data_IF_341823838962
#
_entry.id   IF_341823838962
#
_cell.length_a   1.000
_cell.length_b   1.000
_cell.length_c   1.000
_cell.angle_alpha   90.00
_cell.angle_beta   90.00
_cell.angle_gamma   90.00
#
_symmetry.space_group_name_H-M   'P 1'
#
loop_
_entity.id
_entity.type
_entity.pdbx_description
1 polymer ?
#
# COMPACT_ATOMS: atom_id res chain seq x y z
N UNK A 1 2.86 -21.94 -1.31
CA UNK A 1 2.98 -21.51 -0.80
C UNK A 1 4.05 -20.99 0.32
N UNK A 2 5.15 -20.36 0.49
CA UNK A 2 6.22 -20.60 1.31
C UNK A 2 5.47 -19.32 2.34
N UNK A 3 5.72 -20.00 3.57
CA UNK A 3 4.77 -19.21 4.90
C UNK A 3 5.76 -17.95 5.11
N UNK A 4 5.12 -16.87 5.01
CA UNK A 4 5.84 -15.65 5.63
C UNK A 4 6.98 -15.62 6.93
N UNK A 5 7.80 -15.52 6.77
CA UNK A 5 8.64 -15.09 8.37
C UNK A 5 7.99 -15.00 9.60
N UNK A 6 8.08 -15.36 10.96
CA UNK A 6 7.54 -14.78 11.96
C UNK A 6 8.21 -13.32 12.38
N UNK A 7 7.87 -12.25 12.11
CA UNK A 7 9.17 -11.59 12.64
C UNK A 7 8.41 -10.05 13.40
N UNK A 8 9.67 -9.66 14.59
CA UNK A 8 9.06 -8.75 15.62
C UNK A 8 8.07 -7.56 14.48
N UNK A 9 7.42 -7.07 14.89
CA UNK A 9 6.38 -6.16 14.67
C UNK A 9 6.17 -4.94 15.43
N UNK A 10 5.75 -3.89 14.98
CA UNK A 10 5.29 -2.28 15.23
C UNK A 10 4.60 -1.72 14.52
N UNK A 11 2.88 -1.78 14.86
CA UNK A 11 1.90 -1.26 13.96
C UNK A 11 1.24 -0.08 14.71
N UNK A 12 1.55 0.97 13.70
CA UNK A 12 1.10 2.23 14.12
C UNK A 12 -0.34 1.91 14.56
N UNK A 13 -1.02 2.89 15.36
CA UNK A 13 -2.07 2.90 15.93
C UNK A 13 -2.93 3.28 14.64
N UNK A 14 -3.88 2.73 14.03
CA UNK A 14 -5.27 3.00 13.70
C UNK A 14 -5.76 4.56 13.31
N UNK A 15 -5.57 5.44 12.61
CA UNK A 15 -6.08 6.76 12.78
C UNK A 15 -7.18 6.95 12.13
N UNK A 16 -8.32 7.62 12.23
CA UNK A 16 -9.38 7.74 11.55
C UNK A 16 -9.75 9.01 11.39
N UNK A 17 -9.85 9.36 10.04
CA UNK A 17 -10.11 10.72 8.94
C UNK A 17 -11.41 10.48 8.12
N UNK A 18 -11.91 11.61 8.51
CA UNK A 18 -13.38 11.56 7.96
C UNK A 18 -13.42 13.42 7.25
N UNK A 19 -13.56 13.04 5.71
CA UNK A 19 -13.26 14.03 4.81
C UNK A 19 -14.46 15.02 5.10
N UNK A 20 -14.88 16.85 4.97
CA UNK A 20 -15.43 17.14 5.01
C UNK A 20 -16.27 17.48 3.91
N UNK A 21 -17.48 17.02 3.34
CA UNK A 21 -18.23 17.68 1.74
C UNK A 21 -17.76 19.18 1.35
N UNK A 22 -17.76 19.33 0.50
CA UNK A 22 -17.27 20.71 0.02
C UNK A 22 -18.98 20.97 -1.29
N UNK A 23 -19.06 19.98 -1.28
CA UNK A 23 -20.68 20.03 -2.24
C UNK A 23 -21.63 20.80 -1.74
N UNK A 24 -21.83 21.97 -2.09
CA UNK A 24 -23.58 22.45 -1.24
C UNK A 24 -24.71 21.89 -1.40
N UNK A 25 -25.65 22.03 -1.27
CA UNK A 25 -27.11 21.54 -1.49
C UNK A 25 -27.69 22.20 -2.68
N UNK A 26 -27.07 23.64 -3.22
CA UNK A 26 -27.54 24.55 -4.53
C UNK A 26 -27.15 23.54 -5.45
N UNK A 27 -25.87 23.29 -5.15
CA UNK A 27 -24.45 22.29 -6.54
C UNK A 27 -25.20 20.81 -7.04
N UNK A 28 -25.24 20.46 -5.70
CA UNK A 28 -26.12 18.60 -5.87
C UNK A 28 -27.62 18.88 -6.46
N UNK A 29 -28.26 19.86 -6.18
CA UNK A 29 -29.98 20.30 -6.70
C UNK A 29 -29.41 20.15 -8.45
N UNK A 30 -28.74 21.18 -8.87
CA UNK A 30 -28.08 21.40 -9.87
C UNK A 30 -28.03 19.96 -10.86
N UNK A 31 -26.85 19.85 -10.39
CA UNK A 31 -26.09 18.36 -11.03
C UNK A 31 -27.63 17.27 -10.69
N UNK A 32 -28.18 17.41 -9.87
CA UNK A 32 -29.80 16.79 -10.31
C UNK A 32 -30.63 17.11 -11.42
N UNK A 33 -30.76 18.22 -11.68
CA UNK A 33 -31.69 18.36 -12.67
C UNK A 33 -30.86 17.99 -13.95
N UNK A 34 -29.71 18.24 -14.05
CA UNK A 34 -28.67 17.92 -15.31
C UNK A 34 -28.50 16.04 -15.57
N UNK A 35 -28.53 15.86 -14.62
CA UNK A 35 -29.04 14.17 -14.49
C UNK A 35 -30.17 13.34 -14.72
N UNK A 36 -31.40 14.15 -14.58
CA UNK A 36 -32.49 13.57 -15.06
C UNK A 36 -32.39 13.36 -16.49
N UNK A 37 -31.84 13.97 -17.65
CA UNK A 37 -31.63 14.82 -18.42
C UNK A 37 -31.33 13.38 -19.60
N UNK A 38 -30.25 13.15 -18.87
CA UNK A 38 -28.97 11.79 -19.18
C UNK A 38 -29.28 10.24 -18.92
N UNK A 39 -29.91 10.69 -17.59
CA UNK A 39 -30.34 8.90 -16.93
C UNK A 39 -31.54 8.30 -17.58
N UNK A 40 -32.75 8.84 -17.79
CA UNK A 40 -33.86 8.56 -18.43
C UNK A 40 -34.16 8.75 -20.13
N UNK A 41 -33.62 9.19 -20.95
CA UNK A 41 -33.25 9.25 -22.31
C UNK A 41 -32.63 8.10 -22.98
N UNK A 42 -33.77 7.26 -23.87
CA UNK A 42 -33.83 6.28 -24.28
C UNK A 42 -33.63 6.67 -25.73
N UNK A 43 -33.03 5.83 -26.68
CA UNK A 43 -33.04 5.87 -28.30
C UNK A 43 -34.21 6.11 -28.53
N UNK A 44 -34.36 7.35 -29.20
CA UNK A 44 -36.04 7.54 -30.13
C UNK A 44 -37.46 8.22 -28.56
N UNK A 45 -36.42 7.63 -27.30
CA UNK A 45 -37.78 8.26 -26.13
C UNK A 45 -36.94 9.08 -25.02
N UNK A 46 -37.47 10.60 -25.41
CA UNK A 46 -37.27 11.35 -23.95
C UNK A 46 -38.24 11.53 -23.14
N UNK A 47 -38.00 10.99 -22.09
CA UNK A 47 -39.23 11.04 -21.21
C UNK A 47 -39.67 13.08 -20.59
N UNK A 48 -40.54 13.47 -20.13
CA UNK A 48 -40.76 14.52 -19.36
C UNK A 48 -40.19 14.79 -18.49
N UNK A 49 -39.37 15.82 -18.31
CA UNK A 49 -38.61 16.24 -17.09
C UNK A 49 -39.39 16.23 -15.37
N UNK A 50 -40.68 16.99 -16.03
CA UNK A 50 -41.87 16.90 -15.22
C UNK A 50 -41.98 15.44 -14.55
N UNK A 51 -42.10 13.96 -14.96
CA UNK A 51 -42.27 12.99 -15.09
C UNK A 51 -41.60 12.18 -13.93
N UNK A 52 -40.03 12.94 -13.99
CA UNK A 52 -38.70 12.31 -13.10
C UNK A 52 -38.84 13.04 -12.23
N UNK A 53 -38.70 12.88 -10.96
CA UNK A 53 -38.40 13.43 -9.30
C UNK A 53 -37.17 13.17 -8.68
N UNK A 54 -36.87 13.97 -7.71
CA UNK A 54 -35.77 13.28 -6.76
C UNK A 54 -36.68 12.62 -5.75
N UNK A 55 -36.15 11.45 -5.35
CA UNK A 55 -36.72 10.41 -4.19
C UNK A 55 -35.98 10.65 -2.86
N UNK A 56 -35.13 10.64 -3.12
CA UNK A 56 -33.65 10.65 -2.34
C UNK A 56 -32.96 11.01 -2.34
N UNK A 57 -31.70 12.08 -1.60
CA UNK A 57 -30.77 12.48 -1.39
C UNK A 57 -30.27 12.06 0.06
N UNK A 58 -29.25 10.50 -0.07
CA UNK A 58 -28.60 10.55 1.02
C UNK A 58 -26.94 10.61 0.81
N UNK A 59 -26.58 11.52 1.84
CA UNK A 59 -25.22 11.45 2.22
C UNK A 59 -24.45 9.99 3.14
N UNK A 60 -23.38 9.46 2.61
CA UNK A 60 -23.09 7.89 3.21
C UNK A 60 -21.72 8.97 2.83
N UNK A 61 -20.91 7.65 3.76
CA UNK A 61 -19.60 7.81 3.79
C UNK A 61 -18.60 6.65 3.57
N UNK A 62 -17.74 6.39 2.59
CA UNK A 62 -16.91 5.49 1.79
C UNK A 62 -15.47 5.34 2.55
N UNK A 63 -15.16 4.24 2.88
CA UNK A 63 -13.89 3.95 3.30
C UNK A 63 -12.66 3.94 2.58
N UNK A 64 -11.27 4.42 2.95
CA UNK A 64 -10.33 4.06 1.95
C UNK A 64 -9.02 3.76 3.15
N UNK A 65 -8.50 3.04 2.58
CA UNK A 65 -7.30 2.53 3.70
C UNK A 65 -6.28 2.68 3.42
N UNK A 66 -5.17 3.66 4.11
CA UNK A 66 -3.78 3.86 3.64
C UNK A 66 -2.90 2.92 4.73
N UNK A 67 -2.16 2.09 4.30
CA UNK A 67 -0.60 1.85 4.67
C UNK A 67 0.69 2.48 4.27
N UNK A 68 1.55 2.86 5.47
CA UNK A 68 2.55 2.93 5.23
C UNK A 68 3.53 2.13 6.20
N UNK A 69 4.82 1.64 5.29
CA UNK A 69 5.14 0.42 6.08
C UNK A 69 6.77 -0.33 5.48
N UNK A 70 7.61 -0.36 6.33
CA UNK A 70 8.98 -1.04 6.09
C UNK A 70 9.19 -2.22 6.42
N UNK A 71 10.41 -3.11 6.30
CA UNK A 71 10.99 -3.61 6.79
C UNK A 71 12.48 -3.43 6.38
N UNK A 72 13.11 -3.68 7.82
CA UNK A 72 14.26 -4.22 7.71
C UNK A 72 15.18 -5.14 8.36
N UNK A 73 16.15 -5.77 7.71
CA UNK A 73 16.89 -6.72 7.78
C UNK A 73 18.27 -6.45 8.39
N UNK A 74 19.17 -6.85 9.33
CA UNK A 74 20.42 -6.43 9.62
C UNK A 74 21.09 -7.88 9.84
N UNK A 75 22.12 -8.54 9.12
CA UNK A 75 22.56 -9.69 9.20
C UNK A 75 24.04 -9.62 9.36
N UNK A 76 24.32 -11.23 9.00
CA UNK A 76 25.49 -11.34 8.98
C UNK A 76 26.05 -12.33 7.63
N UNK A 77 27.06 -11.71 6.92
CA UNK A 77 27.11 -12.97 5.31
C UNK A 77 28.77 -13.56 5.91
N UNK A 78 28.89 -14.79 5.40
CA UNK A 78 29.98 -15.53 5.30
C UNK A 78 30.59 -14.97 4.23
N UNK A 79 31.84 -14.62 4.06
CA UNK A 79 32.96 -13.84 3.24
C UNK A 79 34.25 -14.88 3.02
N UNK A 80 34.26 -15.37 2.03
CA UNK A 80 36.22 -15.29 1.90
C UNK A 80 37.09 -14.17 1.13
N UNK A 81 38.07 -14.11 1.94
CA UNK A 81 38.77 -13.10 1.28
C UNK A 81 40.41 -13.35 0.91
N UNK A 82 40.50 -13.26 0.04
CA UNK A 82 41.92 -13.95 -0.72
C UNK A 82 42.74 -12.62 -0.48
N UNK A 83 43.67 -13.07 -0.07
CA UNK A 83 45.14 -11.95 0.17
C UNK A 83 46.27 -13.10 -0.86
N UNK A 84 46.66 -11.96 -2.15
CA UNK A 84 47.87 -12.33 -2.78
C UNK A 84 48.90 -11.95 -2.46
N UNK A 85 50.27 -13.27 -2.36
CA UNK A 85 51.24 -12.77 -1.56
C UNK A 85 52.18 -13.41 -3.00
N UNK A 86 53.60 -12.74 -2.93
CA UNK A 86 54.56 -12.84 -3.76
C UNK A 86 54.87 -14.66 -3.32
N UNK A 87 55.24 -14.95 -4.54
CA UNK A 87 55.75 -16.46 -4.88
C UNK A 87 57.16 -17.15 -3.47
N UNK A 88 57.63 -16.04 -2.97
CA UNK A 88 58.90 -16.38 -1.94
C UNK A 88 58.37 -16.67 -0.42
N UNK A 89 57.11 -15.97 -0.42
CA UNK A 89 56.72 -16.50 1.15
C UNK A 89 56.07 -17.49 1.27
N UNK A 90 56.36 -18.33 2.38
CA UNK A 90 56.41 -19.37 3.19
C UNK A 90 55.59 -19.47 3.87
N UNK A 91 55.14 -18.62 4.99
CA UNK A 91 54.00 -18.66 5.35
C UNK A 91 53.23 -16.90 6.13
N UNK A 92 52.39 -16.85 5.75
CA UNK A 92 51.87 -15.26 6.61
C UNK A 92 50.91 -15.34 7.77
N UNK A 93 51.45 -14.69 8.79
CA UNK A 93 50.85 -14.32 10.21
C UNK A 93 49.79 -13.58 10.39
N UNK A 94 48.58 -13.59 10.56
CA UNK A 94 47.86 -12.71 10.64
C UNK A 94 47.15 -13.01 12.22
N UNK A 95 47.20 -12.01 13.27
CA UNK A 95 46.84 -11.65 14.34
C UNK A 95 47.56 -12.90 15.41
N UNK A 96 48.59 -13.69 14.85
CA UNK A 96 49.38 -13.97 15.22
C UNK A 96 48.86 -16.01 15.22
N UNK A 97 48.09 -16.32 14.13
CA UNK A 97 47.73 -17.69 13.73
C UNK A 97 48.76 -17.50 12.26
N UNK A 98 48.86 -18.58 12.01
CA UNK A 98 50.06 -18.89 10.45
C UNK A 98 48.90 -19.45 9.73
N UNK A 99 48.58 -19.07 8.54
CA UNK A 99 48.03 -18.83 7.35
C UNK A 99 49.44 -19.71 6.02
N UNK A 100 49.04 -20.88 5.48
CA UNK A 100 50.22 -21.36 4.51
C UNK A 100 49.67 -20.43 3.10
N UNK A 101 50.62 -20.19 1.67
CA UNK A 101 50.09 -19.47 0.72
C UNK A 101 49.32 -20.88 0.17
N UNK A 102 47.91 -20.94 -0.93
CA UNK A 102 48.02 -22.18 -1.59
C UNK A 102 47.49 -21.17 -3.15
N UNK A 103 48.63 -22.11 -4.49
CA UNK A 103 48.07 -21.83 -5.34
C UNK A 103 46.48 -21.84 -6.09
N UNK A 104 46.28 -20.83 -6.46
CA UNK A 104 45.05 -20.77 -7.44
C UNK A 104 45.24 -20.20 -8.73
N UNK A 105 45.15 -21.05 -9.78
CA UNK A 105 45.01 -20.66 -11.47
C UNK A 105 43.83 -19.62 -11.28
N UNK A 106 44.42 -18.52 -12.42
CA UNK A 106 44.21 -17.36 -12.67
C UNK A 106 43.32 -18.13 -13.81
N UNK A 107 41.93 -17.72 -13.44
CA UNK A 107 40.85 -17.88 -15.16
C UNK A 107 41.30 -17.21 -16.22
N UNK A 108 40.62 -17.94 -17.67
CA UNK A 108 41.18 -17.63 -18.60
C UNK A 108 42.34 -17.32 -18.93
N UNK A 109 44.01 -17.47 -18.35
CA UNK A 109 45.08 -17.31 -18.78
C UNK A 109 45.75 -18.29 -19.77
N UNK A 110 46.03 -18.40 -20.82
CA UNK A 110 46.97 -18.99 -21.52
C UNK A 110 48.49 -18.34 -21.91
N UNK A 111 49.66 -19.08 -21.22
CA UNK A 111 49.58 -20.37 -20.55
C UNK A 111 48.85 -20.08 -18.92
N UNK A 112 49.00 -21.06 -18.80
CA UNK A 112 48.09 -20.95 -17.31
C UNK A 112 49.14 -20.36 -16.07
N UNK A 113 48.45 -19.05 -15.90
CA UNK A 113 49.31 -18.49 -14.54
C UNK A 113 48.26 -18.91 -13.42
N UNK A 114 49.56 -18.33 -12.02
CA UNK A 114 48.60 -19.29 -10.39
C UNK A 114 49.25 -18.28 -9.90
N UNK A 115 48.04 -17.73 -8.45
CA UNK A 115 48.42 -16.85 -7.58
C UNK A 115 49.20 -17.66 -6.27
N UNK A 116 49.70 -17.26 -5.48
CA UNK A 116 49.76 -17.58 -4.49
C UNK A 116 48.78 -16.88 -2.99
N UNK A 117 47.86 -17.46 -2.89
CA UNK A 117 46.92 -16.78 -1.86
C UNK A 117 46.59 -17.25 -0.58
N UNK A 118 46.48 -16.68 0.16
CA UNK A 118 45.79 -16.89 1.63
C UNK A 118 44.53 -16.92 1.68
N UNK A 119 43.70 -17.65 1.86
CA UNK A 119 42.28 -16.99 2.14
C UNK A 119 41.97 -17.51 4.13
N UNK A 120 40.99 -15.92 3.99
CA UNK A 120 40.67 -15.95 5.46
C UNK A 120 38.95 -16.14 5.57
N UNK A 121 38.55 -16.68 6.59
CA UNK A 121 37.40 -16.79 6.17
C UNK A 121 36.72 -15.23 7.40
N UNK A 122 35.68 -14.72 6.70
CA UNK A 122 35.42 -13.31 7.58
C UNK A 122 33.40 -13.50 7.70
N UNK A 123 33.28 -12.36 8.39
CA UNK A 123 31.78 -12.53 8.68
C UNK A 123 31.99 -10.91 8.20
N UNK A 124 31.09 -10.53 6.65
CA UNK A 124 30.31 -9.15 7.01
C UNK A 124 28.63 -8.69 7.66
N UNK A 125 28.56 -7.61 8.06
CA UNK A 125 27.64 -6.91 8.57
C UNK A 125 26.78 -6.54 7.52
N UNK A 126 25.88 -6.95 7.25
CA UNK A 126 25.19 -6.25 5.65
C UNK A 126 23.44 -5.54 6.68
N UNK A 127 22.63 -5.02 5.78
CA UNK A 127 21.44 -4.56 5.68
C UNK A 127 20.65 -4.80 4.93
N UNK A 128 19.69 -4.82 4.95
CA UNK A 128 18.07 -4.80 3.50
C UNK A 128 17.16 -4.32 4.67
N UNK A 129 16.75 -3.06 3.49
CA UNK A 129 15.52 -2.37 4.27
C UNK A 129 14.73 -2.36 2.71
N UNK A 130 13.31 -2.47 2.84
CA UNK A 130 11.92 -2.25 1.95
C UNK A 130 10.98 -1.33 2.26
N UNK A 131 10.17 -0.54 1.57
CA UNK A 131 9.20 0.28 1.51
C UNK A 131 8.18 -0.25 1.00
N UNK A 132 6.75 0.36 1.44
CA UNK A 132 6.07 -0.42 0.74
C UNK A 132 4.45 0.96 1.07
N UNK A 133 4.03 1.92 0.35
CA UNK A 133 2.88 2.50 0.21
C UNK A 133 2.31 2.33 -0.50
N UNK A 134 0.85 2.22 0.11
CA UNK A 134 -0.38 1.50 -0.98
C UNK A 134 -1.77 1.95 0.08
N UNK A 135 -2.96 2.42 -1.50
CA UNK A 135 -3.86 2.54 -0.79
C UNK A 135 -4.85 1.60 -1.03
N UNK A 136 -5.89 1.05 -0.29
CA UNK A 136 -7.16 0.19 -0.81
C UNK A 136 -8.66 1.00 -0.82
N UNK A 137 -9.20 0.76 -1.95
CA UNK A 137 -10.36 0.91 -1.61
C UNK A 137 -11.53 0.61 -0.47
N UNK A 138 -12.70 0.78 -0.72
CA UNK A 138 -13.85 -0.17 0.20
C UNK A 138 -13.68 -1.81 0.01
N UNK A 139 -13.30 -2.38 -1.18
CA UNK A 139 -13.32 -3.47 -1.63
C UNK A 139 -12.17 -4.18 -1.59
N UNK A 140 -11.03 -3.61 -0.85
CA UNK A 140 -9.57 -4.22 -1.01
C UNK A 140 -8.56 -3.74 -2.16
N UNK A 141 -9.33 -3.63 -2.88
CA UNK A 141 -8.16 -3.26 -4.47
C UNK A 141 -7.03 -1.57 -3.97
N UNK A 142 -5.95 -2.38 -4.74
CA UNK A 142 -5.07 -1.36 -4.50
C UNK A 142 -6.06 0.12 -5.94
N UNK A 143 -5.53 1.26 -5.27
CA UNK A 143 -5.35 2.73 -6.40
C UNK A 143 -4.34 3.42 -6.03
N UNK A 144 -4.25 4.39 -6.72
CA UNK A 144 -3.57 5.27 -7.26
C UNK A 144 -3.63 6.56 -6.15
N UNK A 145 -2.85 7.13 -5.19
CA UNK A 145 -3.60 8.05 -4.45
C UNK A 145 -3.22 9.32 -5.53
N UNK A 146 -3.60 9.11 -6.47
CA UNK A 146 -4.27 10.66 -7.17
C UNK A 146 -5.72 10.55 -7.28
N UNK A 147 -6.34 9.12 -7.21
CA UNK A 147 -7.58 8.55 -7.04
C UNK A 147 -8.59 9.35 -5.96
N UNK A 148 -7.73 9.49 -4.88
CA UNK A 148 -7.96 10.14 -3.48
C UNK A 148 -8.35 11.43 -3.41
N UNK A 149 -9.45 12.17 -3.25
CA UNK A 149 -10.09 13.66 -3.15
C UNK A 149 -9.06 14.01 -1.83
N UNK A 150 -8.90 15.41 -2.19
CA UNK A 150 -8.04 16.34 -0.93
C UNK A 150 -9.11 16.94 -0.51
N UNK A 151 -9.57 16.85 0.63
CA UNK A 151 -10.48 17.43 1.48
C UNK A 151 -9.91 17.63 2.78
N UNK A 152 -9.93 18.76 3.73
CA UNK A 152 -9.93 18.73 5.25
C UNK A 152 -10.87 17.76 6.16
N UNK A 153 -10.10 17.43 6.99
CA UNK A 153 -10.75 16.55 8.34
C UNK A 153 -11.89 17.27 8.66
N UNK A 154 -12.76 16.76 9.00
CA UNK A 154 -13.86 16.63 10.40
C UNK A 154 -12.78 17.15 11.51
N UNK A 155 -13.67 17.77 12.11
CA UNK A 155 -12.92 17.96 13.90
C UNK A 155 -13.46 16.82 15.04
N UNK A 156 -14.46 16.84 14.65
CA UNK A 156 -14.50 15.22 15.42
C UNK A 156 -15.21 13.82 14.69
N UNK A 157 -14.41 13.31 14.19
CA UNK A 157 -14.64 12.38 12.88
C UNK A 157 -15.38 11.19 13.49
N UNK A 158 -15.37 10.59 14.78
CA UNK A 158 -15.88 9.33 15.52
C UNK A 158 -16.85 9.68 15.82
N UNK A 159 -17.46 10.59 16.23
CA UNK A 159 -18.94 11.63 16.70
C UNK A 159 -19.62 11.45 15.16
N UNK A 160 -19.00 12.00 14.12
CA UNK A 160 -20.00 12.12 12.85
C UNK A 160 -20.30 10.64 12.40
N UNK A 161 -18.82 9.62 12.04
CA UNK A 161 -19.33 8.34 12.11
C UNK A 161 -20.70 7.74 12.72
N UNK A 162 -20.61 8.18 13.70
CA UNK A 162 -21.65 7.39 14.78
C UNK A 162 -23.08 7.75 14.80
N UNK A 163 -23.13 9.06 14.25
CA UNK A 163 -24.42 9.85 13.90
C UNK A 163 -25.13 9.01 12.44
N UNK A 164 -23.69 9.00 11.72
CA UNK A 164 -24.08 8.31 10.04
C UNK A 164 -24.54 6.74 10.31
N UNK A 165 -24.03 6.12 11.43
CA UNK A 165 -24.57 4.95 11.37
C UNK A 165 -24.72 4.13 10.36
N UNK A 166 -25.97 3.46 10.22
CA UNK A 166 -25.74 2.39 8.70
C UNK A 166 -25.34 3.08 7.50
N UNK A 167 -25.17 4.11 7.38
CA UNK A 167 -24.46 5.20 6.30
C UNK A 167 -22.97 5.63 6.29
N UNK A 168 -22.63 4.46 6.67
CA UNK A 168 -20.84 4.59 6.64
C UNK A 168 -20.56 3.24 6.61
N UNK A 169 -20.06 2.78 5.28
CA UNK A 169 -19.93 1.68 4.61
C UNK A 169 -19.04 1.20 5.91
N UNK A 170 -18.88 -0.18 5.70
CA UNK A 170 -17.91 -1.27 6.15
C UNK A 170 -16.82 -1.54 5.01
N UNK A 171 -15.13 -1.05 5.71
CA UNK A 171 -14.50 -1.67 4.94
C UNK A 171 -14.07 -2.69 4.57
N UNK A 172 -14.07 -4.13 3.63
CA UNK A 172 -14.85 -5.66 3.41
C UNK A 172 -13.49 -6.06 3.91
N UNK A 173 -12.08 -5.72 4.06
CA UNK A 173 -11.47 -6.86 4.41
C UNK A 173 -10.92 -6.53 6.10
N UNK A 174 -10.11 -7.22 7.05
CA UNK A 174 -9.98 -6.87 8.40
C UNK A 174 -8.45 -6.31 8.37
N UNK A 175 -8.47 -5.85 9.52
CA UNK A 175 -6.86 -5.03 9.84
C UNK A 175 -5.67 -6.31 9.60
N UNK A 176 -5.97 -7.45 10.23
CA UNK A 176 -5.08 -8.66 10.20
C UNK A 176 -4.66 -9.13 8.52
N UNK A 177 -5.59 -8.68 7.78
CA UNK A 177 -5.43 -9.35 6.23
C UNK A 177 -4.59 -8.12 5.71
N UNK A 178 -4.97 -6.71 6.19
CA UNK A 178 -4.03 -5.37 5.60
C UNK A 178 -2.65 -5.71 6.04
N UNK A 179 -2.36 -6.02 7.50
CA UNK A 179 -1.20 -6.15 7.86
C UNK A 179 -0.59 -7.52 6.86
N UNK A 180 -0.94 -8.81 6.79
CA UNK A 180 -0.59 -9.12 5.73
C UNK A 180 -0.14 -8.98 4.42
N UNK A 181 -1.44 -8.38 3.64
CA UNK A 181 -0.29 -8.04 2.33
C UNK A 181 0.86 -6.99 2.96
N UNK A 182 0.62 -5.99 3.94
CA UNK A 182 2.02 -5.32 3.37
C UNK A 182 3.36 -6.53 3.59
N UNK A 183 3.10 -7.12 5.06
CA UNK A 183 4.10 -8.17 5.08
C UNK A 183 4.63 -8.94 3.67
N UNK A 184 3.33 -9.36 2.93
CA UNK A 184 3.60 -10.22 1.86
C UNK A 184 4.29 -9.62 0.87
N UNK A 185 3.59 -8.14 0.48
CA UNK A 185 4.89 -7.11 -0.26
C UNK A 185 6.30 -6.74 -0.18
N UNK A 186 6.67 -6.93 1.32
CA UNK A 186 8.18 -6.04 2.13
C UNK A 186 8.95 -7.49 2.69
N UNK A 187 8.32 -8.69 3.42
CA UNK A 187 9.08 -9.67 3.83
C UNK A 187 10.34 -10.35 2.83
N UNK A 188 11.28 -9.79 2.33
CA UNK A 188 12.16 -10.90 1.66
C UNK A 188 13.35 -10.84 2.21
N UNK A 189 13.81 -12.29 2.64
CA UNK A 189 14.84 -12.66 3.11
C UNK A 189 15.99 -12.43 2.11
N UNK A 190 17.28 -11.60 2.08
CA UNK A 190 18.37 -12.01 0.93
C UNK A 190 18.71 -13.37 1.17
N UNK A 191 19.32 -14.06 -0.10
CA UNK A 191 19.32 -15.90 -0.31
C UNK A 191 20.82 -15.53 0.13
N UNK A 192 21.97 -14.55 0.46
CA UNK A 192 23.10 -14.93 0.92
C UNK A 192 23.19 -14.60 2.23
N UNK A 193 21.91 -14.52 3.39
CA UNK A 193 22.05 -14.20 4.40
C UNK A 193 22.28 -15.42 5.16
N UNK A 194 23.32 -15.33 6.42
CA UNK A 194 24.21 -16.33 7.03
C UNK A 194 23.54 -16.91 8.69
N UNK A 195 23.25 -15.30 9.15
CA UNK A 195 22.68 -15.49 10.47
C UNK A 195 21.86 -13.68 10.58
N UNK A 196 20.81 -14.04 11.37
CA UNK A 196 19.77 -12.48 11.29
C UNK A 196 20.50 -11.99 12.73
N UNK A 197 21.10 -10.47 12.94
CA UNK A 197 21.37 -9.84 13.89
C UNK A 197 20.31 -8.89 14.66
N UNK A 198 18.97 -8.56 13.69
CA UNK A 198 18.07 -7.92 14.03
C UNK A 198 17.15 -7.69 12.79
N UNK A 199 16.06 -7.72 13.19
CA UNK A 199 14.59 -8.19 12.01
C UNK A 199 13.49 -6.91 12.19
N UNK A 200 12.78 -6.74 11.83
CA UNK A 200 11.62 -5.64 12.33
C UNK A 200 10.72 -5.54 10.80
N UNK A 201 9.37 -5.92 11.46
CA UNK A 201 8.44 -5.08 10.16
C UNK A 201 8.07 -3.84 11.10
N UNK A 202 7.85 -2.65 10.49
CA UNK A 202 6.93 -1.68 11.05
C UNK A 202 6.20 -1.29 9.96
N UNK A 203 4.67 -0.58 10.52
CA UNK A 203 3.34 0.21 10.23
C UNK A 203 3.93 1.24 10.55
N UNK A 204 4.60 2.35 10.16
CA UNK A 204 4.67 3.84 10.55
C UNK A 204 3.60 4.84 9.93
N UNK A 205 2.70 4.33 8.90
CA UNK A 205 1.26 4.77 8.92
C UNK A 205 0.36 4.17 9.19
N UNK A 206 -1.23 4.15 9.49
CA UNK A 206 -2.39 3.48 9.03
C UNK A 206 -3.40 4.52 9.38
N UNK A 207 -4.23 4.06 8.55
CA UNK A 207 -5.30 5.45 8.36
C UNK A 207 -6.33 4.90 7.48
N UNK A 208 -7.87 5.26 7.93
CA UNK A 208 -9.21 4.56 7.27
C UNK A 208 -9.56 6.25 7.11
N UNK A 209 -9.73 6.21 6.01
CA UNK A 209 -10.13 7.98 5.46
C UNK A 209 -11.34 7.47 4.77
N UNK A 210 -12.40 8.12 5.22
CA UNK A 210 -14.06 8.14 5.16
C UNK A 210 -14.40 9.72 3.85
N UNK A 211 -14.42 9.26 2.83
CA UNK A 211 -15.00 10.37 2.07
C UNK A 211 -16.43 10.48 2.02
N UNK A 212 -17.04 11.59 1.67
CA UNK A 212 -18.36 11.84 1.68
C UNK A 212 -19.18 11.13 -0.16
N UNK A 213 -19.61 10.24 -0.18
CA UNK A 213 -20.64 10.35 -1.04
C UNK A 213 -21.91 10.61 -0.99
N UNK A 214 -22.70 11.46 -2.35
CA UNK A 214 -23.76 11.78 -2.17
C UNK A 214 -24.45 10.52 -3.20
N UNK A 215 -25.51 10.14 -3.15
CA UNK A 215 -26.37 8.92 -3.31
C UNK A 215 -27.94 9.60 -3.94
N UNK A 216 -28.15 9.86 -5.31
CA UNK A 216 -29.34 10.87 -5.32
C UNK A 216 -29.97 9.64 -6.52
N UNK A 217 -31.92 9.47 -5.73
CA UNK A 217 -31.94 8.31 -6.43
C UNK A 217 -33.15 9.08 -7.05
N UNK A 218 -33.44 8.53 -8.11
CA UNK A 218 -34.16 8.93 -9.23
C UNK A 218 -35.80 8.22 -9.19
N UNK A 219 -36.84 8.77 -9.41
CA UNK A 219 -38.20 7.52 -10.07
C UNK A 219 -38.49 8.61 -11.07
N UNK A 220 -39.39 7.59 -11.84
CA UNK A 220 -40.20 7.90 -13.54
C UNK A 220 -41.30 8.19 -13.03
N UNK A 221 -42.06 8.54 -12.78
CA UNK A 221 -43.78 8.53 -11.96
C UNK A 221 -44.69 7.21 -12.94
N UNK A 222 -44.50 7.18 -14.50
CA UNK A 222 -45.18 6.88 -15.24
C UNK A 222 -44.62 5.36 -15.26
N UNK A 223 -43.44 5.47 -15.58
CA UNK A 223 -42.38 3.62 -15.53
C UNK A 223 -42.77 2.77 -14.33
N UNK A 224 -42.45 3.87 -13.15
CA UNK A 224 -41.82 3.31 -11.90
C UNK A 224 -40.68 2.92 -12.03
N UNK A 225 -39.89 3.45 -13.00
CA UNK A 225 -38.23 2.98 -12.65
C UNK A 225 -37.65 3.86 -12.19
N UNK A 226 -36.79 3.11 -11.21
CA UNK A 226 -35.60 4.21 -9.86
C UNK A 226 -34.05 3.81 -10.76
N UNK A 227 -33.28 4.88 -10.47
CA UNK A 227 -32.17 5.43 -11.11
C UNK A 227 -31.30 5.85 -10.03
N UNK A 228 -30.08 5.24 -9.18
CA UNK A 228 -29.35 6.28 -9.03
C UNK A 228 -27.95 6.99 -8.92
N UNK A 229 -27.48 7.89 -8.54
CA UNK A 229 -26.22 8.41 -9.24
C UNK A 229 -25.28 8.64 -7.90
N UNK A 230 -24.69 8.25 -7.79
CA UNK A 230 -23.16 8.21 -6.53
C UNK A 230 -22.63 9.98 -7.45
N UNK A 231 -22.60 10.79 -6.96
CA UNK A 231 -21.25 11.96 -6.34
C UNK A 231 -20.81 12.39 -5.51
N UNK A 232 -19.30 12.08 -5.72
CA UNK A 232 -18.15 12.54 -4.95
C UNK A 232 -18.53 13.63 -4.17
N UNK A 233 -18.95 13.96 -2.96
CA UNK A 233 -18.79 14.58 -1.78
C UNK A 233 -18.11 16.36 -1.83
N UNK A 234 -16.99 15.38 -2.17
CA UNK A 234 -15.45 16.40 -2.08
C UNK A 234 -15.06 17.43 -3.67
N UNK A 235 -14.86 16.71 -4.34
CA UNK A 235 -14.82 16.75 -5.80
C UNK A 235 -16.47 17.11 -6.98
N UNK A 236 -17.34 16.87 -6.03
CA UNK A 236 -19.10 17.03 -6.79
C UNK A 236 -18.76 16.64 -8.01
N UNK A 237 -17.72 15.18 -8.70
CA UNK A 237 -17.81 14.62 -9.87
C UNK A 237 -19.29 13.82 -9.71
N UNK A 238 -19.51 12.84 -10.70
CA UNK A 238 -19.93 11.92 -11.14
C UNK A 238 -18.81 10.69 -11.01
N UNK A 239 -19.09 9.91 -10.00
CA UNK A 239 -18.33 8.35 -10.17
C UNK A 239 -19.00 7.28 -10.86
N UNK A 240 -20.98 7.13 -10.79
CA UNK A 240 -21.58 5.80 -10.68
C UNK A 240 -22.73 6.50 -10.92
#
# INVERSE_FOLDING_TARGET
MTSIPQVPETIAKMKVIVYKAKVDPATLKDKAEEMKNELFIKRFSKPKLKDIHVVSVDKNYEPYVLVDAKYRVEYFIKKVYSIEVTDKVKEVKIHGESFTPQLIAIPDTIPEQFLNVVTLEGQERSYFEDKVYFILDKNGNEISPDQIPIAPSEEKPKKLLKEFGKRTEQFKMSDQEIILLAKTKLIKRPEDMDAVDSEVFQVTEYATIYNPIYIITFRNEKTKEEKSVRIDGVTGDVIE
#
